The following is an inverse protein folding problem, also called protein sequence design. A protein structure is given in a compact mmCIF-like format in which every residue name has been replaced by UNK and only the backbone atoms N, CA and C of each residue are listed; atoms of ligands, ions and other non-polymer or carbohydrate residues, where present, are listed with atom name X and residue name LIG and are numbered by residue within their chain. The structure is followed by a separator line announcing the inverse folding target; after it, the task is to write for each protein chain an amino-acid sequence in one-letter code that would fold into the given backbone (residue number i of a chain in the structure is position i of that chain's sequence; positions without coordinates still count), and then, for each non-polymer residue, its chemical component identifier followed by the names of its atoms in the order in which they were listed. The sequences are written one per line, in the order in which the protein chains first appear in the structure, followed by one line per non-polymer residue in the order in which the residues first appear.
data_IF_417940131606
#
_entry.id   IF_417940131606
#
_cell.length_a   1.000
_cell.length_b   1.000
_cell.length_c   1.000
_cell.angle_alpha   90.00
_cell.angle_beta   90.00
_cell.angle_gamma   90.00
#
_symmetry.space_group_name_H-M   'P 1'
#
loop_
_entity.id
_entity.type
_entity.pdbx_description
1 polymer ?
#
# COMPACT_ATOMS: atom_id res chain seq x y z
N UNK A 1 -4.33 -53.46 38.82
CA UNK A 1 -3.11 -53.21 37.64
C UNK A 1 -3.96 -51.90 36.98
N UNK A 2 -3.89 -50.81 37.64
CA UNK A 2 -3.35 -49.84 36.98
C UNK A 2 -4.36 -48.94 35.77
N UNK A 3 -4.54 -47.91 35.59
CA UNK A 3 -4.55 -46.90 36.33
C UNK A 3 -5.55 -45.70 36.14
N UNK A 4 -5.79 -44.57 36.68
CA UNK A 4 -7.06 -43.60 36.21
C UNK A 4 -6.01 -42.47 35.68
N UNK A 5 -6.85 -41.21 34.50
CA UNK A 5 -5.69 -40.43 34.32
C UNK A 5 -6.44 -39.37 35.62
N UNK A 6 -4.78 -39.14 36.52
CA UNK A 6 -5.45 -37.89 37.23
C UNK A 6 -5.44 -36.46 37.02
N UNK A 7 -6.34 -35.78 37.50
CA UNK A 7 -6.94 -34.33 37.27
C UNK A 7 -6.20 -33.75 38.06
N UNK A 8 -4.92 -33.02 37.51
CA UNK A 8 -4.46 -32.03 37.79
C UNK A 8 -5.19 -30.37 37.93
N UNK A 9 -5.45 -30.05 39.18
CA UNK A 9 -6.00 -29.14 39.19
C UNK A 9 -5.47 -27.68 38.85
N UNK A 10 -5.75 -27.01 38.34
CA UNK A 10 -4.67 -25.28 38.34
C UNK A 10 -3.84 -24.66 39.50
N UNK A 11 -2.78 -24.86 40.18
CA UNK A 11 -3.11 -23.48 40.62
C UNK A 11 -2.74 -22.44 40.09
N UNK A 12 -3.67 -21.49 40.99
CA UNK A 12 -3.56 -19.90 40.28
C UNK A 12 -2.52 -19.55 41.08
N UNK A 13 -1.64 -19.04 40.10
CA UNK A 13 -0.28 -18.33 40.94
C UNK A 13 -0.56 -16.68 41.12
N UNK A 14 -0.54 -16.46 42.38
CA UNK A 14 -1.04 -15.48 42.91
C UNK A 14 0.00 -14.74 42.47
N UNK A 15 0.26 -13.26 42.03
CA UNK A 15 0.80 -12.39 41.41
C UNK A 15 1.30 -12.12 42.86
N UNK A 16 2.64 -11.28 43.37
CA UNK A 16 2.57 -10.27 44.43
C UNK A 16 2.21 -8.69 44.02
N UNK A 17 1.42 -8.05 44.66
CA UNK A 17 1.19 -6.74 44.50
C UNK A 17 2.28 -5.89 44.68
N UNK A 18 2.64 -4.97 43.63
CA UNK A 18 3.67 -4.12 43.96
C UNK A 18 3.56 -3.01 45.09
N UNK A 19 4.07 -2.97 46.04
CA UNK A 19 4.19 -1.50 47.08
C UNK A 19 4.86 -0.72 46.67
N UNK A 20 4.44 0.53 46.24
CA UNK A 20 4.79 1.45 46.12
C UNK A 20 5.47 2.26 45.33
N UNK A 21 5.83 3.85 45.26
CA UNK A 21 6.13 4.42 44.15
C UNK A 21 7.98 4.21 44.03
N UNK A 22 8.48 3.65 42.89
CA UNK A 22 9.40 4.33 42.32
C UNK A 22 10.22 5.10 41.53
N UNK A 23 10.68 6.59 42.52
CA UNK A 23 10.96 7.34 41.98
C UNK A 23 12.09 6.99 40.67
N UNK A 24 11.24 7.68 39.72
CA UNK A 24 12.26 7.71 38.46
C UNK A 24 13.23 8.81 38.22
N UNK A 25 14.55 8.47 38.62
CA UNK A 25 15.48 9.43 38.20
C UNK A 25 15.60 9.80 36.23
N UNK A 26 15.77 10.83 36.29
CA UNK A 26 15.74 11.41 34.83
C UNK A 26 16.37 10.76 34.03
N UNK A 27 16.38 10.48 32.97
CA UNK A 27 17.76 9.79 32.13
C UNK A 27 18.94 10.69 31.76
N UNK A 28 19.99 10.24 32.09
CA UNK A 28 21.12 11.16 31.46
C UNK A 28 20.88 11.59 30.32
N UNK A 29 21.65 12.74 30.17
CA UNK A 29 22.14 13.42 28.76
C UNK A 29 23.20 12.27 27.53
N UNK A 30 22.40 12.15 26.35
CA UNK A 30 22.94 11.23 25.55
C UNK A 30 25.00 11.69 25.65
N UNK A 31 25.36 10.55 25.60
CA UNK A 31 26.78 10.12 25.57
C UNK A 31 27.15 11.08 24.29
N UNK A 32 28.05 11.73 23.96
CA UNK A 32 28.43 12.62 22.28
C UNK A 32 28.80 11.26 21.50
N UNK A 33 28.31 11.14 20.50
CA UNK A 33 28.78 10.82 19.39
C UNK A 33 30.37 10.72 18.63
N UNK A 34 31.52 9.61 19.28
CA UNK A 34 32.51 9.83 18.77
C UNK A 34 32.96 9.71 17.43
N UNK A 35 32.26 9.95 16.20
CA UNK A 35 32.50 9.47 15.38
C UNK A 35 33.13 11.26 14.92
N UNK A 36 34.52 11.01 13.84
CA UNK A 36 35.12 12.19 13.37
C UNK A 36 34.15 13.64 12.91
N UNK A 37 32.81 13.14 12.64
CA UNK A 37 32.12 14.15 12.37
C UNK A 37 31.13 14.55 12.72
N UNK A 38 31.72 14.59 14.31
CA UNK A 38 30.76 15.28 15.53
C UNK A 38 31.31 16.07 16.55
N UNK A 39 32.69 16.07 16.07
CA UNK A 39 34.39 16.45 16.93
C UNK A 39 33.40 18.11 16.93
N UNK A 40 33.63 18.67 18.01
CA UNK A 40 33.84 20.40 18.30
C UNK A 40 34.95 20.73 17.73
N UNK A 41 35.26 21.56 16.76
CA UNK A 41 36.47 22.02 15.85
C UNK A 41 36.59 21.72 14.56
N UNK A 42 35.47 20.49 14.02
CA UNK A 42 35.77 20.39 12.96
C UNK A 42 35.24 21.42 11.66
N UNK A 43 35.59 22.59 11.62
CA UNK A 43 35.40 23.61 10.42
C UNK A 43 33.89 23.48 10.04
N UNK A 44 33.12 22.51 10.17
CA UNK A 44 31.39 22.86 9.69
C UNK A 44 30.64 23.81 10.45
N UNK A 45 31.29 24.98 10.23
CA UNK A 45 30.44 26.15 10.94
C UNK A 45 29.22 26.28 10.23
N UNK A 46 28.24 26.63 11.04
CA UNK A 46 26.79 27.03 10.18
C UNK A 46 26.50 27.00 8.73
N UNK A 47 26.10 25.72 8.48
CA UNK A 47 25.81 25.80 7.09
C UNK A 47 24.31 26.24 7.28
N UNK A 48 24.13 26.94 6.53
CA UNK A 48 22.93 27.84 6.10
C UNK A 48 22.13 26.95 5.83
N UNK A 49 20.65 27.08 5.98
CA UNK A 49 19.55 26.37 5.38
C UNK A 49 20.02 25.80 4.00
N UNK A 50 20.40 24.73 3.67
CA UNK A 50 20.82 24.30 2.56
C UNK A 50 19.46 24.35 1.78
N UNK A 51 18.78 25.27 0.82
CA UNK A 51 17.69 25.86 -0.48
C UNK A 51 17.87 25.01 -1.32
N UNK A 52 17.26 23.69 -0.90
CA UNK A 52 17.35 22.33 -2.37
C UNK A 52 17.08 23.23 -3.46
N UNK A 53 17.62 23.85 -3.69
CA UNK A 53 17.72 24.30 -5.62
C UNK A 53 17.06 22.98 -6.03
N UNK A 54 15.44 22.52 -6.65
CA UNK A 54 15.78 21.58 -7.25
C UNK A 54 16.80 21.76 -8.91
N UNK A 55 17.03 20.07 -8.48
CA UNK A 55 18.11 19.92 -9.53
C UNK A 55 16.79 19.66 -11.09
N UNK A 56 16.45 20.68 -12.42
CA UNK A 56 15.69 19.93 -13.24
C UNK A 56 16.73 18.48 -13.66
N UNK A 57 16.03 17.79 -13.47
CA UNK A 57 16.51 16.38 -14.34
C UNK A 57 15.97 16.59 -15.59
N UNK A 58 16.45 16.33 -16.73
CA UNK A 58 15.45 16.31 -17.92
C UNK A 58 15.73 14.79 -17.84
N UNK A 59 14.72 14.47 -17.28
CA UNK A 59 13.65 13.13 -17.25
C UNK A 59 13.90 12.67 -18.96
N UNK A 60 14.70 12.57 -19.69
CA UNK A 60 14.49 11.75 -21.06
C UNK A 60 15.36 10.45 -20.24
N UNK A 61 14.84 9.34 -19.46
CA UNK A 61 14.96 8.23 -19.13
C UNK A 61 14.75 7.43 -20.37
N UNK A 62 15.69 7.14 -21.02
CA UNK A 62 15.53 6.13 -22.36
C UNK A 62 14.95 4.26 -21.41
N UNK A 63 13.90 4.20 -22.08
CA UNK A 63 13.27 2.97 -22.08
C UNK A 63 14.03 1.72 -22.20
N UNK A 64 14.58 0.63 -21.78
CA UNK A 64 14.89 -0.08 -22.00
C UNK A 64 14.62 -0.91 -23.06
N UNK A 65 15.10 -1.45 -24.47
CA UNK A 65 14.53 -1.51 -25.37
C UNK A 65 13.72 -3.30 -24.86
N UNK A 66 12.65 -3.30 -25.32
CA UNK A 66 11.21 -4.30 -25.06
C UNK A 66 11.57 -5.10 -26.05
N UNK A 67 12.31 -6.66 -25.58
CA UNK A 67 12.89 -7.74 -25.97
C UNK A 67 11.93 -8.40 -26.81
N UNK A 68 10.74 -8.72 -27.03
CA UNK A 68 9.68 -9.16 -27.66
C UNK A 68 8.84 -8.06 -28.82
N UNK A 69 8.36 -8.69 -29.28
CA UNK A 69 7.59 -8.02 -30.70
C UNK A 69 6.15 -7.54 -29.95
N UNK A 70 5.57 -8.55 -29.06
CA UNK A 70 4.58 -9.69 -28.02
C UNK A 70 4.65 -7.58 -27.01
N UNK A 71 5.87 -7.59 -26.68
CA UNK A 71 6.10 -6.23 -25.67
C UNK A 71 5.65 -5.27 -25.87
N UNK A 72 5.89 -4.81 -27.42
CA UNK A 72 6.39 -3.85 -28.08
C UNK A 72 5.08 -3.17 -28.33
N UNK A 73 3.74 -4.50 -29.05
CA UNK A 73 2.36 -4.36 -28.96
C UNK A 73 1.46 -4.01 -28.04
N UNK A 74 1.77 -4.77 -27.17
CA UNK A 74 1.42 -4.41 -25.41
C UNK A 74 1.89 -2.91 -25.28
N UNK A 75 2.66 -2.46 -25.31
CA UNK A 75 3.21 -1.24 -24.59
C UNK A 75 2.28 -0.11 -26.08
N UNK A 76 2.55 -0.53 -26.89
CA UNK A 76 1.45 0.72 -27.63
C UNK A 76 0.04 0.73 -27.65
N UNK A 77 -0.62 -0.33 -26.88
CA UNK A 77 -2.18 -0.19 -26.64
C UNK A 77 -2.72 -0.26 -28.19
N UNK A 78 -2.34 -1.05 -29.04
CA UNK A 78 -2.74 -1.48 -29.83
C UNK A 78 -3.46 -3.40 -29.50
N UNK A 79 -4.26 -3.24 -28.55
CA UNK A 79 -5.49 -4.53 -28.48
C UNK A 79 -6.67 -4.23 -29.30
N UNK A 80 -6.19 -4.77 -30.53
CA UNK A 80 -8.05 -4.97 -31.08
C UNK A 80 -9.09 -4.93 -30.11
N UNK A 81 -10.23 -5.00 -29.95
CA UNK A 81 -11.42 -5.00 -29.31
C UNK A 81 -11.94 -3.76 -28.97
N UNK A 82 -12.97 -2.81 -29.58
CA UNK A 82 -13.67 -2.10 -29.12
C UNK A 82 -15.20 -2.91 -29.20
N UNK A 83 -15.97 -3.70 -28.79
CA UNK A 83 -16.61 -3.98 -29.33
C UNK A 83 -17.81 -3.50 -27.99
N UNK A 84 -18.79 -2.53 -28.10
CA UNK A 84 -19.54 -2.05 -27.92
C UNK A 84 -19.79 -2.74 -25.99
N UNK A 85 -20.48 -2.15 -25.30
CA UNK A 85 -20.28 -2.71 -24.10
C UNK A 85 -22.24 -3.02 -24.38
N UNK A 86 -22.92 -3.87 -24.72
CA UNK A 86 -24.17 -4.07 -25.00
C UNK A 86 -24.86 -4.49 -23.68
N UNK A 87 -25.87 -3.87 -23.05
CA UNK A 87 -26.48 -3.87 -21.82
C UNK A 87 -27.47 -5.45 -21.99
N UNK A 88 -26.84 -6.49 -21.63
CA UNK A 88 -27.33 -7.48 -21.39
C UNK A 88 -26.29 -9.04 -21.16
N UNK A 89 -25.31 -9.13 -21.05
CA UNK A 89 -24.31 -10.10 -20.85
C UNK A 89 -23.83 -10.19 -19.50
N UNK A 90 -24.44 -10.65 -18.35
CA UNK A 90 -23.66 -11.22 -16.99
C UNK A 90 -22.63 -12.08 -17.13
N UNK A 91 -21.85 -11.96 -18.04
CA UNK A 91 -20.97 -13.29 -18.38
C UNK A 91 -19.84 -13.44 -17.62
N UNK A 92 -19.59 -14.50 -16.92
CA UNK A 92 -18.14 -15.08 -16.49
C UNK A 92 -16.67 -14.00 -17.07
N UNK A 93 -16.71 -12.90 -16.32
CA UNK A 93 -15.54 -12.27 -16.79
C UNK A 93 -14.16 -13.41 -16.61
N UNK A 94 -13.89 -13.80 -17.67
CA UNK A 94 -12.36 -14.71 -17.59
C UNK A 94 -11.73 -13.12 -17.64
N UNK A 95 -10.78 -13.29 -16.53
CA UNK A 95 -9.62 -12.53 -16.56
C UNK A 95 -8.26 -13.21 -16.54
N UNK A 96 -6.56 -12.35 -17.46
CA UNK A 96 -6.03 -12.33 -17.60
C UNK A 96 -5.29 -11.45 -16.73
N UNK A 97 -4.14 -12.83 -16.20
CA UNK A 97 -3.41 -11.74 -15.05
C UNK A 97 -2.07 -11.97 -15.39
N UNK A 98 -1.29 -11.28 -14.54
CA UNK A 98 0.29 -12.01 -14.23
C UNK A 98 0.33 -12.63 -13.10
N UNK A 99 0.72 -14.44 -12.82
CA UNK A 99 0.21 -15.02 -11.52
C UNK A 99 1.35 -15.74 -11.48
N UNK A 100 2.26 -15.52 -10.23
CA UNK A 100 2.94 -16.50 -9.86
C UNK A 100 2.31 -17.93 -9.07
N UNK A 101 2.55 -18.96 -9.54
CA UNK A 101 2.01 -20.41 -9.57
C UNK A 101 2.68 -21.19 -8.35
N UNK A 102 4.13 -20.48 -8.03
CA UNK A 102 4.70 -21.49 -6.54
C UNK A 102 5.45 -20.21 -6.03
N UNK A 103 6.56 -20.47 -4.78
CA UNK A 103 7.14 -19.45 -4.01
C UNK A 103 8.28 -19.22 -4.86
N UNK A 104 8.74 -17.99 -5.37
CA UNK A 104 9.52 -17.59 -6.20
C UNK A 104 9.44 -17.68 -7.67
N UNK A 105 8.90 -18.25 -8.14
CA UNK A 105 8.68 -18.52 -9.46
C UNK A 105 8.19 -17.42 -10.36
N UNK A 106 8.76 -17.03 -11.72
CA UNK A 106 8.84 -16.52 -12.63
C UNK A 106 7.40 -15.71 -12.87
N UNK A 107 6.61 -14.45 -12.94
CA UNK A 107 5.49 -14.62 -13.49
C UNK A 107 5.43 -14.78 -14.61
N UNK A 108 3.69 -15.53 -14.68
CA UNK A 108 3.39 -16.12 -16.28
C UNK A 108 1.96 -15.72 -16.00
N UNK A 109 1.09 -15.75 -17.93
CA UNK A 109 -0.08 -15.26 -17.96
C UNK A 109 -0.70 -16.47 -17.39
N UNK A 110 -1.84 -15.93 -16.47
CA UNK A 110 -2.86 -16.93 -16.38
C UNK A 110 -3.99 -16.78 -16.08
N UNK A 111 -5.16 -16.81 -16.46
CA UNK A 111 -6.87 -16.91 -16.52
C UNK A 111 -7.21 -17.30 -15.51
N UNK A 112 -8.19 -16.95 -14.59
CA UNK A 112 -9.05 -17.03 -13.90
C UNK A 112 -10.81 -16.76 -14.33
N UNK A 113 -11.81 -17.22 -13.69
CA UNK A 113 -12.95 -16.45 -14.02
C UNK A 113 -13.84 -15.93 -12.55
N UNK A 114 -13.99 -15.31 -12.63
CA UNK A 114 -15.13 -14.79 -11.32
C UNK A 114 -16.05 -14.74 -11.28
N UNK A 115 -16.91 -14.57 -10.20
CA UNK A 115 -18.16 -15.92 -9.86
C UNK A 115 -19.10 -14.40 -10.24
N UNK A 116 -20.52 -14.51 -9.87
CA UNK A 116 -21.41 -13.54 -10.09
C UNK A 116 -21.00 -11.84 -9.09
N UNK A 117 -21.15 -10.83 -9.53
CA UNK A 117 -20.87 -10.20 -8.71
C UNK A 117 -21.73 -9.61 -7.19
N UNK A 118 -20.53 -9.64 -6.41
CA UNK A 118 -21.40 -9.45 -5.13
C UNK A 118 -22.53 -8.01 -4.50
N UNK A 119 -22.93 -8.08 -3.87
CA UNK A 119 -23.79 -6.77 -3.67
C UNK A 119 -22.73 -5.93 -3.57
N UNK A 120 -22.00 -5.44 -2.53
CA UNK A 120 -20.86 -4.50 -2.32
C UNK A 120 -19.39 -4.68 -3.72
N UNK A 121 -19.76 -5.26 -4.38
CA UNK A 121 -18.16 -5.46 -4.83
C UNK A 121 -18.58 -4.54 -5.98
N UNK A 122 -16.94 -4.30 -6.72
CA UNK A 122 -16.77 -3.40 -7.79
C UNK A 122 -15.74 -4.11 -8.74
N UNK A 123 -16.24 -4.32 -10.10
CA UNK A 123 -15.59 -4.55 -11.04
C UNK A 123 -14.53 -3.21 -11.88
N UNK A 124 -13.09 -3.38 -11.46
CA UNK A 124 -12.06 -2.12 -12.22
C UNK A 124 -11.33 -2.53 -13.35
N UNK A 125 -11.40 -2.14 -14.46
CA UNK A 125 -10.79 -2.25 -15.33
C UNK A 125 -9.15 -1.65 -14.89
N UNK A 126 -7.91 -2.43 -14.78
CA UNK A 126 -7.51 -2.14 -14.32
C UNK A 126 -6.39 -0.64 -15.62
N UNK A 127 -5.73 0.20 -15.46
CA UNK A 127 -5.26 0.95 -16.40
C UNK A 127 -3.75 1.12 -15.95
N UNK A 128 -3.62 1.23 -14.32
CA UNK A 128 -2.39 1.21 -14.03
C UNK A 128 -2.15 0.52 -12.72
N UNK A 129 -0.69 -0.15 -12.44
CA UNK A 129 -0.27 -0.84 -11.37
C UNK A 129 0.78 -0.90 -10.81
N UNK A 130 1.30 0.48 -9.58
CA UNK A 130 2.37 0.39 -9.25
C UNK A 130 3.26 -1.01 -8.70
N UNK A 131 5.08 -1.05 -8.55
CA UNK A 131 5.30 -1.87 -8.35
C UNK A 131 6.16 -1.55 -7.17
N UNK A 132 6.51 -2.43 -5.57
CA UNK A 132 7.22 -2.18 -4.97
C UNK A 132 7.82 -3.18 -4.48
N UNK A 133 8.75 -3.09 -3.23
CA UNK A 133 9.00 -4.25 -2.90
C UNK A 133 8.37 -5.42 -2.14
N UNK A 134 7.25 -4.67 -1.45
CA UNK A 134 5.89 -5.80 -0.83
C UNK A 134 5.46 -6.77 -2.23
N UNK A 135 5.36 -6.77 -3.22
CA UNK A 135 4.82 -7.13 -4.33
C UNK A 135 6.22 -8.58 -4.13
N UNK A 136 7.42 -8.59 -4.01
CA UNK A 136 8.19 -9.21 -4.39
C UNK A 136 8.65 -10.12 -3.25
N UNK A 137 7.97 -9.40 -1.95
CA UNK A 137 8.20 -10.03 -0.45
C UNK A 137 7.02 -11.27 -0.51
N UNK A 138 5.70 -10.48 -0.91
CA UNK A 138 4.32 -11.63 -1.20
C UNK A 138 5.07 -12.18 -2.32
N UNK A 139 5.78 -12.40 -3.68
CA UNK A 139 5.99 -13.32 -4.55
C UNK A 139 6.31 -14.26 -3.74
N UNK A 140 7.97 -14.38 -2.97
CA UNK A 140 8.57 -15.04 -2.26
C UNK A 140 8.44 -15.66 -1.18
N UNK A 141 7.08 -15.34 -0.68
CA UNK A 141 6.45 -15.53 0.79
C UNK A 141 6.73 -15.37 2.08
N UNK A 142 7.95 -14.23 1.87
CA UNK A 142 8.89 -14.02 3.09
C UNK A 142 8.24 -14.16 4.31
N UNK A 143 6.65 -13.78 4.23
CA UNK A 143 6.17 -13.46 5.85
C UNK A 143 4.83 -14.68 5.57
N UNK A 144 5.43 -15.98 5.17
CA UNK A 144 4.50 -17.05 5.45
C UNK A 144 3.02 -17.18 5.14
N UNK A 145 2.43 -15.60 4.58
CA UNK A 145 1.13 -15.41 4.18
C UNK A 145 0.63 -15.95 2.75
N UNK A 146 1.50 -15.78 1.95
CA UNK A 146 1.09 -15.95 0.16
C UNK A 146 0.11 -16.96 0.16
N UNK A 147 -0.47 -17.42 -1.18
CA UNK A 147 -1.16 -18.35 -0.96
C UNK A 147 -1.41 -18.47 -2.60
N UNK A 148 -0.83 -19.68 -3.23
CA UNK A 148 -0.52 -19.50 -4.68
C UNK A 148 -1.85 -20.28 -5.62
N UNK A 149 -1.52 -20.01 -6.81
CA UNK A 149 -1.71 -19.12 -7.60
C UNK A 149 -2.33 -17.36 -7.01
N UNK A 150 -1.00 -16.48 -7.49
CA UNK A 150 -1.09 -15.75 -6.49
C UNK A 150 -0.44 -14.64 -8.01
N UNK A 151 -1.57 -13.25 -7.77
CA UNK A 151 -1.17 -12.45 -8.48
C UNK A 151 -0.87 -10.92 -7.88
N UNK A 152 0.19 -10.44 -8.07
CA UNK A 152 0.68 -9.20 -7.13
C UNK A 152 -0.04 -8.12 -7.84
N UNK A 153 0.44 -6.60 -6.74
CA UNK A 153 0.14 -5.49 -7.66
C UNK A 153 -1.19 -4.93 -5.65
N UNK A 154 -1.00 -3.81 -5.60
CA UNK A 154 -1.14 -3.65 -4.58
C UNK A 154 -1.46 -2.10 -4.40
N UNK A 155 -1.35 -1.25 -6.10
CA UNK A 155 -1.37 0.07 -6.30
C UNK A 155 -1.98 0.34 -7.35
N UNK A 156 -3.44 0.32 -7.20
CA UNK A 156 -4.28 -0.40 -7.98
C UNK A 156 -4.97 1.82 -8.59
N UNK A 157 -4.67 1.93 -10.12
CA UNK A 157 -5.45 2.68 -10.43
C UNK A 157 -6.54 2.09 -11.88
N UNK A 158 -7.83 2.36 -12.06
CA UNK A 158 -8.74 1.95 -13.27
C UNK A 158 -9.37 2.52 -13.48
N UNK A 159 -11.04 1.97 -14.11
CA UNK A 159 -11.89 2.66 -14.15
C UNK A 159 -12.99 1.32 -13.73
N UNK A 160 -14.16 1.89 -13.19
CA UNK A 160 -15.08 0.80 -12.82
C UNK A 160 -15.97 0.87 -14.19
N UNK A 161 -16.12 -0.61 -14.30
CA UNK A 161 -16.62 -1.61 -15.21
C UNK A 161 -17.70 -2.26 -14.84
N UNK A 162 -18.24 -2.93 -13.45
CA UNK A 162 -19.03 -3.49 -12.89
C UNK A 162 -19.78 -2.64 -11.51
N UNK A 163 -20.93 -2.79 -11.01
CA UNK A 163 -20.94 -2.67 -9.58
C UNK A 163 -22.55 -3.56 -9.13
N UNK A 164 -22.00 -3.65 -7.88
CA UNK A 164 -22.96 -4.35 -6.98
C UNK A 164 -24.32 -3.77 -6.96
N UNK A 165 -25.40 -4.52 -6.60
CA UNK A 165 -26.67 -3.93 -6.11
C UNK A 165 -26.42 -2.89 -5.09
N UNK A 166 -26.03 -2.86 -4.18
CA UNK A 166 -25.40 -2.09 -2.64
C UNK A 166 -24.55 -1.12 -2.87
N UNK A 167 -23.54 -1.32 -3.76
CA UNK A 167 -22.73 -0.19 -4.23
C UNK A 167 -23.37 1.41 -3.76
N UNK A 168 -22.99 2.53 -3.29
CA UNK A 168 -23.00 3.55 -3.23
C UNK A 168 -23.26 4.27 -4.82
N UNK A 169 -24.71 5.19 -5.09
CA UNK A 169 -24.42 5.98 -6.99
C UNK A 169 -23.68 6.27 -7.18
N UNK A 170 -22.90 7.58 -6.03
CA UNK A 170 -21.63 8.05 -6.93
C UNK A 170 -20.63 7.19 -7.28
N UNK A 171 -20.64 5.88 -7.18
CA UNK A 171 -19.50 4.89 -7.65
C UNK A 171 -20.39 4.61 -8.92
N UNK A 172 -19.88 4.66 -9.93
CA UNK A 172 -20.66 3.77 -11.03
C UNK A 172 -19.87 3.46 -12.50
N UNK A 173 -20.08 3.31 -13.28
CA UNK A 173 -18.99 2.60 -14.51
C UNK A 173 -18.31 3.90 -15.04
N UNK A 174 -17.08 4.04 -15.73
CA UNK A 174 -16.56 4.84 -15.78
C UNK A 174 -15.95 6.20 -14.77
N UNK A 175 -15.90 5.63 -13.43
CA UNK A 175 -15.46 6.30 -12.61
C UNK A 175 -14.45 5.88 -12.35
N UNK A 176 -13.28 7.17 -12.39
CA UNK A 176 -11.70 6.71 -12.15
C UNK A 176 -11.32 6.49 -10.31
N UNK A 177 -11.16 5.03 -10.22
CA UNK A 177 -10.65 4.94 -8.99
C UNK A 177 -9.11 4.59 -8.55
N UNK A 178 -8.82 4.34 -7.16
CA UNK A 178 -7.80 3.29 -6.91
C UNK A 178 -8.10 2.30 -5.76
N UNK A 179 -7.30 1.79 -5.40
CA UNK A 179 -7.21 0.79 -4.24
C UNK A 179 -6.12 0.47 -3.68
N UNK A 180 -5.74 0.61 -2.64
CA UNK A 180 -4.03 0.28 -2.13
C UNK A 180 -4.08 -1.04 -1.42
N UNK A 181 -3.71 -1.39 -0.24
CA UNK A 181 -2.95 -2.10 0.54
C UNK A 181 -4.21 -3.04 1.10
N UNK A 182 -5.15 -2.50 1.91
CA UNK A 182 -5.88 -2.57 2.39
C UNK A 182 -7.72 -3.31 1.62
N UNK A 183 -7.99 -4.05 1.48
CA UNK A 183 -9.15 -4.53 0.95
C UNK A 183 -10.33 -4.75 1.67
N UNK A 184 -10.07 -5.29 3.14
CA UNK A 184 -11.30 -5.06 4.30
C UNK A 184 -11.04 -4.83 5.46
N UNK A 185 -11.85 -4.62 6.45
CA UNK A 185 -11.94 -4.57 7.96
C UNK A 185 -13.50 -5.01 8.66
N UNK A 186 -13.47 -4.78 9.60
CA UNK A 186 -14.51 -5.53 10.28
C UNK A 186 -15.81 -4.38 10.83
N UNK A 187 -15.31 -3.19 10.00
CA UNK A 187 -16.65 -2.13 10.30
C UNK A 187 -17.14 -1.98 11.35
N UNK A 188 -16.64 -1.96 12.75
CA UNK A 188 -17.85 -2.45 13.62
C UNK A 188 -16.93 -1.96 15.09
N UNK A 189 -15.49 -1.88 14.81
CA UNK A 189 -14.78 -1.69 16.08
C UNK A 189 -14.73 0.31 16.35
N UNK A 190 -13.90 0.93 17.26
CA UNK A 190 -13.72 1.93 17.23
C UNK A 190 -13.25 2.42 16.66
N UNK A 191 -11.65 1.58 16.49
CA UNK A 191 -10.27 2.34 14.88
C UNK A 191 -11.30 1.93 13.52
N UNK A 192 -11.92 1.18 13.07
CA UNK A 192 -12.93 1.32 12.00
C UNK A 192 -14.08 2.33 12.13
N UNK A 193 -14.18 2.55 13.19
CA UNK A 193 -15.76 3.75 13.03
C UNK A 193 -14.91 5.49 12.99
N UNK A 194 -13.77 5.46 13.61
CA UNK A 194 -13.32 6.52 13.33
C UNK A 194 -12.15 6.77 11.85
N UNK A 195 -12.52 5.95 11.11
CA UNK A 195 -11.37 5.60 9.82
C UNK A 195 -9.98 5.50 9.67
N UNK A 196 -9.49 4.64 10.66
CA UNK A 196 -8.60 3.86 11.11
C UNK A 196 -8.38 2.67 10.79
N UNK A 197 -8.93 1.98 9.67
CA UNK A 197 -9.27 0.24 9.31
C UNK A 197 -7.99 0.02 9.68
N UNK A 198 -7.00 0.46 9.59
CA UNK A 198 -5.18 0.41 8.89
C UNK A 198 -5.11 -0.71 10.37
N UNK A 199 -5.21 -0.40 11.77
CA UNK A 199 -5.05 -0.87 12.66
C UNK A 199 -6.66 -1.28 13.45
N UNK A 200 -7.30 -2.11 12.67
CA UNK A 200 -8.19 -2.54 12.93
C UNK A 200 -8.57 -3.78 14.13
N UNK A 201 -9.48 -3.53 15.18
CA UNK A 201 -9.13 -4.54 16.19
C UNK A 201 -9.42 -5.93 16.50
N UNK A 202 -10.32 -6.15 15.09
CA UNK A 202 -10.46 -7.66 15.00
C UNK A 202 -9.87 -7.81 14.09
N UNK A 203 -8.35 -7.34 13.12
CA UNK A 203 -7.80 -7.65 12.01
C UNK A 203 -8.47 -7.21 10.81
N UNK A 204 -7.41 -6.45 9.97
CA UNK A 204 -7.88 -6.10 8.27
C UNK A 204 -7.15 -7.29 7.67
N UNK A 205 -8.05 -6.94 5.99
CA UNK A 205 -7.19 -8.13 4.94
C UNK A 205 -6.87 -7.84 4.33
N UNK A 206 -5.83 -7.32 4.10
CA UNK A 206 -4.74 -6.96 2.50
C UNK A 206 -5.36 -7.82 1.47
N UNK A 207 -4.88 -6.56 0.40
CA UNK A 207 -5.53 -6.55 -0.94
C UNK A 207 -5.30 -7.90 -1.71
N UNK A 208 -3.85 -8.35 -1.47
CA UNK A 208 -2.93 -9.34 -2.12
C UNK A 208 -2.47 -10.19 -1.16
N UNK A 209 -3.14 -10.53 0.48
CA UNK A 209 -3.22 -11.63 1.31
C UNK A 209 -3.79 -12.78 1.36
N UNK A 210 -3.58 -13.52 1.78
CA UNK A 210 -5.04 -14.92 2.20
C UNK A 210 -5.75 -15.31 1.07
N UNK A 211 -5.04 -15.51 0.17
CA UNK A 211 -5.74 -15.81 -1.39
C UNK A 211 -6.36 -15.22 -2.64
N UNK A 212 -6.21 -13.53 -1.91
CA UNK A 212 -6.82 -12.77 -2.75
C UNK A 212 -6.13 -12.32 -4.06
N UNK A 213 -6.46 -11.88 -5.15
CA UNK A 213 -5.50 -11.56 -6.41
C UNK A 213 -5.15 -9.80 -6.36
N UNK A 214 -4.15 -9.65 -6.74
CA UNK A 214 -3.82 -7.75 -6.70
C UNK A 214 -4.31 -7.62 -7.98
N UNK A 215 -3.38 -6.14 -8.70
CA UNK A 215 -3.72 -5.76 -9.72
C UNK A 215 -3.16 -5.92 -11.23
N UNK A 216 -2.04 -6.85 -10.80
CA UNK A 216 -1.64 -7.75 -12.29
C UNK A 216 -2.32 -7.97 -13.10
N UNK A 217 -3.75 -7.81 -13.04
CA UNK A 217 -4.45 -8.67 -14.29
C UNK A 217 -5.57 -7.29 -14.76
N UNK A 218 -5.85 -7.88 -15.74
CA UNK A 218 -7.06 -6.89 -16.83
C UNK A 218 -8.09 -5.85 -16.08
N UNK A 219 -8.49 -6.68 -14.93
CA UNK A 219 -9.33 -6.07 -14.14
C UNK A 219 -9.92 -7.08 -12.84
N UNK A 220 -9.31 -6.09 -12.05
CA UNK A 220 -9.47 -6.44 -10.47
C UNK A 220 -10.73 -6.10 -9.95
N UNK A 221 -11.39 -7.47 -8.76
CA UNK A 221 -12.47 -7.13 -8.06
C UNK A 221 -12.22 -6.79 -6.59
N UNK A 222 -12.81 -5.99 -6.23
CA UNK A 222 -13.09 -5.01 -4.63
C UNK A 222 -14.28 -4.83 -4.09
N UNK A 223 -13.95 -4.53 -2.47
CA UNK A 223 -15.44 -4.37 -2.03
C UNK A 223 -15.64 -2.78 -1.95
N UNK A 224 -16.81 -1.77 -2.53
CA UNK A 224 -16.77 -0.34 -2.73
C UNK A 224 -16.26 0.60 -1.45
N UNK A 225 -16.29 -0.14 0.01
CA UNK A 225 -15.61 0.89 0.40
C UNK A 225 -14.21 1.17 0.87
N UNK A 226 -13.59 0.70 0.24
CA UNK A 226 -11.99 0.72 0.25
C UNK A 226 -11.42 1.12 -1.56
N UNK A 227 -12.40 1.86 -2.27
CA UNK A 227 -11.75 2.56 -3.39
C UNK A 227 -11.97 4.15 -3.02
N UNK A 228 -10.88 4.24 -3.62
CA UNK A 228 -10.22 6.10 -3.48
C UNK A 228 -10.69 6.51 -4.93
N UNK A 229 -11.68 7.64 -4.83
CA UNK A 229 -11.92 8.45 -6.06
C UNK A 229 -10.25 9.02 -6.56
N UNK A 230 -10.18 9.04 -7.74
CA UNK A 230 -8.67 9.74 -7.97
C UNK A 230 -9.00 11.16 -8.84
N UNK A 231 -8.50 12.63 -7.87
CA UNK A 231 -8.48 13.77 -8.81
C UNK A 231 -7.97 13.39 -10.28
N UNK A 232 -8.72 14.34 -11.40
CA UNK A 232 -8.45 14.65 -12.66
C UNK A 232 -7.18 15.28 -12.88
N UNK A 233 -6.46 16.15 -11.90
CA UNK A 233 -5.59 17.16 -12.03
C UNK A 233 -4.53 15.82 -11.57
N UNK A 234 -4.58 14.81 -10.88
CA UNK A 234 -3.47 13.75 -10.79
C UNK A 234 -3.07 12.88 -11.43
N UNK A 235 -2.01 12.60 -12.80
CA UNK A 235 -2.19 10.90 -13.45
C UNK A 235 -2.46 9.77 -12.79
N UNK A 236 -2.46 9.12 -13.62
CA UNK A 236 -2.79 7.56 -13.07
C UNK A 236 -1.44 6.92 -12.49
N UNK A 237 -0.59 6.97 -13.66
CA UNK A 237 0.93 6.80 -12.99
C UNK A 237 1.85 7.26 -11.42
N UNK A 238 1.07 8.40 -11.46
CA UNK A 238 1.24 9.41 -10.29
C UNK A 238 0.97 8.75 -9.05
N UNK A 239 -0.54 8.36 -9.42
CA UNK A 239 -1.90 8.03 -8.27
C UNK A 239 -0.98 6.85 -7.75
N UNK A 240 -0.63 6.20 -8.63
CA UNK A 240 -0.76 4.15 -7.98
C UNK A 240 0.37 4.76 -7.31
N UNK A 241 1.47 4.91 -7.09
CA UNK A 241 2.17 4.78 -5.93
C UNK A 241 2.23 5.54 -5.02
N UNK A 242 1.12 6.43 -4.87
CA UNK A 242 0.40 6.93 -3.22
C UNK A 242 -0.08 6.04 -2.71
N UNK A 243 -0.80 5.07 -3.24
CA UNK A 243 -1.99 4.41 -2.49
C UNK A 243 -1.09 3.23 -1.77
N UNK A 244 0.40 3.54 -1.89
CA UNK A 244 1.09 2.27 -0.87
C UNK A 244 2.25 3.24 -0.54
N UNK A 245 3.06 4.07 -0.83
CA UNK A 245 4.47 4.50 -0.43
C UNK A 245 3.86 6.05 0.22
N UNK A 246 2.88 6.58 -0.89
CA UNK A 246 2.56 7.92 -0.82
C UNK A 246 1.80 8.00 0.76
N UNK A 247 1.11 7.11 1.01
CA UNK A 247 -0.02 7.27 2.06
C UNK A 247 1.12 6.66 3.54
N UNK A 248 1.79 5.92 3.33
CA UNK A 248 3.00 5.56 4.03
C UNK A 248 3.99 6.33 4.53
N UNK A 249 4.35 7.67 4.13
CA UNK A 249 4.80 8.63 3.89
C UNK A 249 3.84 9.70 4.79
N UNK A 250 3.10 9.73 4.37
CA UNK A 250 1.79 10.86 4.10
C UNK A 250 1.65 10.79 5.90
N UNK A 251 1.10 10.10 6.10
CA UNK A 251 0.20 9.71 7.52
C UNK A 251 0.85 10.12 8.74
N UNK A 252 1.88 9.66 8.70
CA UNK A 252 3.07 9.65 10.17
C UNK A 252 3.56 11.06 10.03
N UNK A 253 3.64 11.61 8.80
CA UNK A 253 4.04 13.39 8.66
C UNK A 253 3.09 14.20 9.01
N UNK A 254 1.89 14.03 8.80
CA UNK A 254 0.59 14.69 8.55
C UNK A 254 0.55 14.44 10.45
N UNK A 255 0.23 13.23 10.71
CA UNK A 255 -0.10 13.23 12.33
C UNK A 255 1.00 14.22 13.47
N UNK A 256 2.31 13.99 13.06
CA UNK A 256 3.35 13.83 14.09
C UNK A 256 4.34 15.73 13.52
N UNK A 257 4.20 16.08 12.40
CA UNK A 257 4.63 17.09 12.06
C UNK A 257 3.48 18.45 12.06
N UNK A 258 3.48 18.95 13.73
CA UNK A 258 2.95 19.46 14.52
C UNK A 258 2.75 20.82 13.96
N UNK A 259 4.33 21.82 13.58
CA UNK A 259 4.23 22.95 13.20
C UNK A 259 5.31 22.84 12.16
N UNK A 260 5.12 24.50 11.57
CA UNK A 260 5.59 24.25 10.38
C UNK A 260 7.58 24.32 10.48
N UNK A 261 8.39 24.71 10.12
CA UNK A 261 10.08 24.53 10.37
C UNK A 261 10.56 23.37 11.09
N UNK A 262 9.66 22.27 11.59
CA UNK A 262 10.31 20.98 12.28
C UNK A 262 11.24 20.52 11.36
N UNK A 263 12.34 19.93 11.72
CA UNK A 263 13.06 19.36 10.68
C UNK A 263 13.06 17.44 10.98
N UNK A 264 12.73 17.10 9.91
CA UNK A 264 12.84 15.76 9.25
C UNK A 264 14.10 15.03 9.16
N UNK A 265 14.62 14.02 9.48
CA UNK A 265 15.16 13.45 9.13
C UNK A 265 14.73 12.16 8.12
N UNK A 266 15.44 11.98 7.17
CA UNK A 266 14.81 10.56 5.91
C UNK A 266 16.08 9.29 5.77
N UNK A 267 15.77 8.44 6.21
CA UNK A 267 17.31 7.62 6.56
C UNK A 267 17.19 6.16 5.19
N UNK A 268 17.37 6.85 4.38
CA UNK A 268 17.43 6.12 3.14
C UNK A 268 16.58 6.29 2.11
N UNK A 269 16.88 6.56 0.90
CA UNK A 269 16.22 7.27 -0.28
C UNK A 269 15.83 6.80 -1.09
N UNK A 270 14.89 5.42 -0.93
CA UNK A 270 14.02 4.63 -2.16
C UNK A 270 12.73 5.04 -2.45
N UNK A 271 11.82 4.29 -2.75
CA UNK A 271 10.67 4.40 -2.96
C UNK A 271 9.61 5.21 -1.91
N UNK A 272 10.04 4.62 -0.47
CA UNK A 272 9.65 5.24 0.25
C UNK A 272 10.37 7.00 0.56
N UNK A 273 11.44 7.48 1.22
CA UNK A 273 12.37 7.97 0.82
C UNK A 273 12.35 9.74 -0.02
N UNK A 274 11.98 8.78 -1.14
CA UNK A 274 11.89 10.04 -2.18
C UNK A 274 10.57 10.96 -2.15
N UNK A 275 9.46 10.34 -1.94
CA UNK A 275 8.46 10.94 -1.59
C UNK A 275 8.47 11.76 -0.17
N UNK A 276 9.12 11.18 0.55
CA UNK A 276 9.31 11.71 2.03
C UNK A 276 9.84 13.27 1.91
N UNK A 277 10.69 12.90 0.40
CA UNK A 277 11.47 14.57 0.45
C UNK A 277 10.33 15.32 -0.20
N UNK A 278 9.29 14.72 -1.16
CA UNK A 278 8.85 15.65 -1.51
C UNK A 278 7.50 16.49 -0.86
N UNK A 279 7.08 15.60 0.00
CA UNK A 279 6.25 15.60 0.84
C UNK A 279 6.65 16.88 2.16
N UNK A 280 7.76 15.98 2.80
CA UNK A 280 8.44 16.80 3.76
C UNK A 280 8.91 18.76 3.38
N UNK A 281 9.62 18.54 2.09
CA UNK A 281 9.94 19.54 1.37
C UNK A 281 8.59 20.48 1.19
N UNK A 282 7.81 20.01 0.50
CA UNK A 282 6.14 20.95 0.30
C UNK A 282 5.66 21.30 1.59
N UNK A 283 5.52 21.08 2.50
CA UNK A 283 4.92 21.60 3.68
C UNK A 283 5.94 22.64 4.38
N UNK A 284 7.21 22.79 4.14
CA UNK A 284 7.98 23.72 4.41
C UNK A 284 7.93 25.13 3.71
N UNK A 285 6.94 25.44 2.66
CA UNK A 285 6.73 26.81 2.18
C UNK A 285 5.50 27.11 1.47
N UNK A 286 4.33 27.45 2.59
CA UNK A 286 3.26 28.46 1.51
C UNK A 286 2.24 27.97 3.27
N UNK A 287 2.46 29.46 3.38
CA UNK A 287 0.59 29.23 4.50
C UNK A 287 -1.00 29.04 4.16
N UNK A 288 -1.69 28.83 4.53
CA UNK A 288 -2.96 28.91 3.88
C UNK A 288 -3.76 27.73 4.54
N UNK A 289 -4.37 27.57 5.40
CA UNK A 289 -5.51 27.27 5.86
C UNK A 289 -5.97 27.44 7.57
#
# INVERSE_FOLDING_TARGET
MLAQPSSRALAAHRRPSPSGPASAAAPSAPRPCRCRACRPGSGLGRAGALRVTAFREDTAAAQPPLKTEEQRRMAQGQGQGQEGFAEGQRQRLSRRGWAVRERKAPLAVWSHTLGELGPQEVDIRVTHNGLCHTDLHMRDDDWGVSKFPFIPGHEVVGEVVGVGSAVPASLRPGSRVGVGWIANSCRSCLACLRGEENVCEKGYTGLIVGGNHGGFQEVLRVTSDFLYSIPDALGSEDAAPLLCAGITVYAPLKRHMARPGMAVAVLGVGGLGHLALQVGGGEGGGGGV
#
